data_IF_016181296784
#
_entry.id   IF_016181296784
#
_cell.length_a   1.000
_cell.length_b   1.000
_cell.length_c   1.000
_cell.angle_alpha   90.00
_cell.angle_beta   90.00
_cell.angle_gamma   90.00
#
_symmetry.space_group_name_H-M   'P 1'
#
loop_
_entity.id
_entity.type
_entity.pdbx_description
1 polymer ?
#
# COMPACT_ATOMS: atom_id res chain seq x y z
N UNK A 1 47.72 24.27 -10.21
CA UNK A 1 46.77 23.62 -9.09
C UNK A 1 45.47 23.59 -9.97
N UNK A 2 45.25 22.10 -10.68
CA UNK A 2 44.15 22.37 -11.38
C UNK A 2 42.74 22.64 -10.56
N UNK A 3 42.15 23.38 -11.13
CA UNK A 3 40.77 23.72 -10.38
C UNK A 3 39.41 22.74 -10.52
N UNK A 4 39.52 22.07 -9.56
CA UNK A 4 37.99 20.92 -9.98
C UNK A 4 37.07 21.61 -10.34
N UNK A 5 36.26 21.20 -11.21
CA UNK A 5 35.66 21.49 -12.18
C UNK A 5 34.28 22.08 -11.32
N UNK A 6 33.80 23.41 -11.23
CA UNK A 6 33.01 23.67 -10.39
C UNK A 6 31.45 23.17 -11.07
N UNK A 7 31.32 22.60 -10.30
CA UNK A 7 29.83 21.49 -9.78
C UNK A 7 28.88 22.72 -9.79
N UNK A 8 28.10 22.41 -10.75
CA UNK A 8 27.06 23.71 -10.58
C UNK A 8 26.09 23.31 -9.37
N UNK A 9 25.18 24.52 -8.86
CA UNK A 9 24.79 24.39 -7.63
C UNK A 9 23.68 23.34 -7.85
N UNK A 10 23.00 22.79 -8.90
CA UNK A 10 22.11 22.09 -9.10
C UNK A 10 22.71 20.21 -9.10
N UNK A 11 23.84 20.06 -9.47
CA UNK A 11 24.44 19.14 -9.02
C UNK A 11 25.23 18.78 -7.59
N UNK A 12 25.58 19.63 -7.25
CA UNK A 12 25.79 19.80 -5.66
C UNK A 12 24.54 19.20 -4.94
N UNK A 13 23.33 20.10 -4.90
CA UNK A 13 22.24 19.45 -4.47
C UNK A 13 21.40 18.08 -4.94
N UNK A 14 21.66 18.35 -5.96
CA UNK A 14 21.42 16.27 -6.81
C UNK A 14 22.19 15.46 -5.87
N UNK A 15 23.06 15.60 -5.72
CA UNK A 15 24.68 14.88 -4.94
C UNK A 15 24.09 14.56 -3.90
N UNK A 16 23.90 15.82 -2.78
CA UNK A 16 23.46 16.16 -1.34
C UNK A 16 22.08 15.26 -0.93
N UNK A 17 20.99 14.88 -1.85
CA UNK A 17 19.76 13.89 -1.73
C UNK A 17 20.03 12.69 -2.28
N UNK A 18 21.15 12.52 -3.22
CA UNK A 18 21.48 11.31 -3.30
C UNK A 18 21.80 10.79 -2.35
N UNK A 19 23.19 11.54 -1.49
CA UNK A 19 23.82 10.98 -0.22
C UNK A 19 23.01 11.24 1.03
N UNK A 20 21.84 11.74 1.03
CA UNK A 20 20.75 11.00 1.98
C UNK A 20 19.63 9.81 2.00
N UNK A 21 19.83 9.97 0.85
CA UNK A 21 18.70 8.61 0.42
C UNK A 21 19.90 7.35 0.50
N UNK A 22 20.61 7.25 -0.20
CA UNK A 22 21.87 6.66 0.04
C UNK A 22 22.52 5.90 1.44
N UNK A 23 22.72 6.75 2.43
CA UNK A 23 23.63 7.19 3.26
C UNK A 23 22.50 7.17 4.56
N UNK A 24 21.51 7.33 4.53
CA UNK A 24 20.08 6.79 5.74
C UNK A 24 20.25 8.54 6.93
N UNK A 25 21.04 9.39 6.35
CA UNK A 25 21.20 10.88 6.93
C UNK A 25 19.68 11.35 7.54
N UNK A 26 19.82 11.55 8.62
CA UNK A 26 18.71 12.28 9.27
C UNK A 26 18.69 13.66 8.94
N UNK A 27 17.47 14.54 8.50
CA UNK A 27 16.66 15.64 8.16
C UNK A 27 17.87 16.40 8.90
N UNK A 28 18.35 16.58 9.94
CA UNK A 28 19.07 17.19 10.57
C UNK A 28 20.35 16.98 10.11
N UNK A 29 20.85 16.14 10.09
CA UNK A 29 22.29 15.81 9.53
C UNK A 29 22.89 16.55 8.00
N UNK A 30 21.51 16.12 6.95
CA UNK A 30 21.58 16.85 6.05
C UNK A 30 21.76 18.66 5.68
N UNK A 31 20.81 18.90 6.56
CA UNK A 31 20.76 20.54 6.99
C UNK A 31 22.33 20.61 7.47
N UNK A 32 23.52 20.04 8.15
CA UNK A 32 24.56 20.10 8.76
C UNK A 32 25.61 19.94 7.75
N UNK A 33 25.44 19.13 7.22
CA UNK A 33 26.21 18.89 5.99
C UNK A 33 26.18 20.50 4.54
N UNK A 34 24.68 20.40 4.27
CA UNK A 34 24.19 21.67 3.64
C UNK A 34 25.41 22.76 3.92
N UNK A 35 24.72 23.55 5.66
CA UNK A 35 25.63 24.33 6.26
C UNK A 35 26.92 24.10 5.98
N UNK A 36 27.71 23.20 6.33
CA UNK A 36 29.36 23.48 5.96
C UNK A 36 29.63 23.48 4.30
N UNK A 37 28.99 22.89 3.38
CA UNK A 37 28.90 23.22 1.94
C UNK A 37 29.03 24.71 1.30
N UNK A 38 27.94 25.68 2.18
CA UNK A 38 27.49 26.57 2.12
C UNK A 38 29.02 27.66 2.82
N UNK A 39 29.47 26.98 4.14
CA UNK A 39 30.73 27.85 4.63
C UNK A 39 31.76 27.86 3.54
N UNK A 40 31.95 26.84 2.83
CA UNK A 40 33.28 26.11 1.62
C UNK A 40 32.67 27.47 0.51
N UNK A 41 31.92 28.06 0.46
CA UNK A 41 31.81 29.20 -0.54
C UNK A 41 30.74 28.78 -1.65
N UNK A 42 30.10 27.56 -1.68
CA UNK A 42 29.36 27.04 -2.45
C UNK A 42 27.37 27.81 -2.03
N UNK A 43 27.12 28.20 -2.86
CA UNK A 43 25.55 29.06 -2.87
C UNK A 43 24.60 27.55 -2.80
N UNK A 44 24.58 27.08 -2.20
CA UNK A 44 22.97 25.90 -2.19
C UNK A 44 22.07 26.30 -0.68
N UNK A 45 20.93 25.94 -1.04
CA UNK A 45 19.97 25.83 0.42
C UNK A 45 20.44 25.04 0.71
N UNK A 46 20.00 25.95 1.92
CA UNK A 46 20.65 24.54 3.88
C UNK A 46 19.33 24.11 4.04
N UNK A 47 18.21 24.45 3.85
CA UNK A 47 17.14 23.30 4.59
C UNK A 47 16.98 22.67 3.60
N UNK A 48 16.78 21.31 4.70
CA UNK A 48 17.23 20.17 4.05
C UNK A 48 15.46 19.80 2.91
N UNK A 49 13.96 19.98 3.17
CA UNK A 49 13.35 20.15 2.48
C UNK A 49 13.15 20.90 1.24
N UNK A 50 14.33 21.71 1.11
CA UNK A 50 14.71 22.62 -0.36
C UNK A 50 15.71 21.82 -0.92
N UNK A 51 16.60 20.65 -0.43
CA UNK A 51 17.47 20.22 -0.54
C UNK A 51 16.54 18.81 -1.29
N UNK A 52 16.25 18.50 -0.66
CA UNK A 52 14.93 17.45 -0.94
C UNK A 52 14.27 17.47 -2.25
N UNK A 53 13.38 19.00 -2.84
CA UNK A 53 12.37 19.78 -3.31
C UNK A 53 11.59 18.91 -2.81
N UNK A 54 11.16 18.81 -1.74
CA UNK A 54 9.90 18.27 -0.70
C UNK A 54 9.03 19.23 -1.17
N UNK A 55 7.88 18.78 -1.79
CA UNK A 55 6.25 19.66 -1.92
C UNK A 55 6.27 19.92 -0.81
N UNK A 56 5.51 20.47 0.18
CA UNK A 56 4.59 20.88 1.10
C UNK A 56 2.92 20.71 0.63
N UNK A 57 2.41 19.60 0.00
CA UNK A 57 1.29 19.32 -0.30
C UNK A 57 0.25 19.43 1.38
N UNK A 58 0.43 20.51 1.60
CA UNK A 58 -0.61 20.44 3.11
C UNK A 58 -1.99 19.48 2.61
N UNK A 59 -2.06 18.69 3.69
CA UNK A 59 -2.25 17.38 3.85
C UNK A 59 -3.67 18.62 4.56
N UNK A 60 -4.58 18.64 3.44
CA UNK A 60 -6.48 19.71 3.63
C UNK A 60 -7.00 19.20 4.54
N UNK A 61 -7.51 17.54 5.01
CA UNK A 61 -7.98 17.88 6.08
C UNK A 61 -6.99 16.72 6.93
N UNK A 62 -7.14 17.28 8.40
CA UNK A 62 -6.09 16.71 9.52
C UNK A 62 -5.69 15.50 9.42
N UNK A 63 -6.39 14.48 8.72
CA UNK A 63 -5.66 13.48 8.91
C UNK A 63 -5.70 12.31 7.63
N UNK A 64 -6.22 12.93 6.70
CA UNK A 64 -6.29 12.22 4.89
C UNK A 64 -5.80 13.24 3.79
N UNK A 65 -5.37 12.66 2.94
CA UNK A 65 -4.94 12.70 1.75
C UNK A 65 -5.13 12.30 0.77
N UNK A 66 -5.79 12.57 -0.45
CA UNK A 66 -6.03 11.86 -2.00
C UNK A 66 -5.04 12.51 -2.73
N UNK A 67 -4.04 11.77 -3.31
CA UNK A 67 -3.09 12.31 -3.84
C UNK A 67 -3.57 12.27 -6.00
N UNK A 68 -4.70 11.02 -5.72
CA UNK A 68 -5.11 10.91 -7.12
C UNK A 68 -4.40 9.43 -7.95
N UNK A 69 -5.37 8.95 -8.14
CA UNK A 69 -4.82 7.37 -8.88
C UNK A 69 -4.76 8.12 -10.21
N UNK A 70 -5.92 8.75 -10.78
CA UNK A 70 -5.47 9.25 -12.41
C UNK A 70 -4.30 9.91 -12.45
N UNK A 71 -4.03 10.86 -11.83
CA UNK A 71 -2.53 11.81 -11.97
C UNK A 71 -1.77 10.95 -12.10
N UNK A 72 -1.31 9.62 -11.13
CA UNK A 72 -0.01 9.01 -10.86
C UNK A 72 -0.22 8.14 -12.16
N UNK A 73 -1.09 7.88 -12.58
CA UNK A 73 -0.91 6.77 -14.01
C UNK A 73 -0.60 7.31 -15.29
N UNK A 74 -1.28 9.05 -15.18
CA UNK A 74 -0.80 9.95 -16.37
C UNK A 74 0.40 10.43 -16.26
N UNK A 75 1.12 10.49 -14.97
CA UNK A 75 2.67 10.57 -14.60
C UNK A 75 3.20 9.14 -15.58
N UNK A 76 3.11 8.52 -15.23
CA UNK A 76 3.29 6.97 -15.84
C UNK A 76 3.33 6.82 -17.53
N UNK A 77 2.32 6.98 -17.87
CA UNK A 77 2.60 7.25 -18.62
C UNK A 77 2.93 8.32 -20.34
N UNK A 78 2.74 9.72 -19.47
CA UNK A 78 3.88 10.67 -20.06
C UNK A 78 5.37 10.09 -20.10
N UNK A 79 5.70 9.65 -18.59
CA UNK A 79 7.16 9.06 -19.07
C UNK A 79 7.44 7.55 -19.77
N UNK A 80 6.57 7.36 -20.33
CA UNK A 80 6.70 5.86 -21.27
C UNK A 80 7.26 4.63 -20.45
N UNK A 81 6.76 4.79 -19.19
CA UNK A 81 6.56 3.56 -18.03
C UNK A 81 5.63 2.23 -18.47
N UNK A 82 4.86 2.90 -19.06
CA UNK A 82 3.87 1.98 -19.79
C UNK A 82 3.69 1.37 -21.52
N UNK A 83 3.80 -0.01 -21.60
CA UNK A 83 4.24 -0.57 -22.78
C UNK A 83 3.36 -0.03 -23.67
N UNK A 84 3.31 1.01 -25.05
CA UNK A 84 2.67 1.60 -25.75
C UNK A 84 1.69 0.61 -26.56
N UNK A 85 2.33 -0.67 -26.65
CA UNK A 85 1.21 -1.89 -27.47
C UNK A 85 0.22 -2.28 -26.41
N UNK A 86 0.24 -1.80 -24.81
CA UNK A 86 -0.78 -2.42 -24.01
C UNK A 86 -2.05 -1.23 -23.79
N UNK A 87 -2.89 -1.47 -24.63
CA UNK A 87 -4.00 -0.18 -23.85
C UNK A 87 -5.31 -0.62 -22.78
N UNK A 88 -4.30 -2.14 -22.00
CA UNK A 88 -4.58 -2.14 -20.58
C UNK A 88 -4.06 -1.70 -19.65
N UNK A 89 -4.20 -1.33 -18.74
CA UNK A 89 -3.46 -1.33 -17.36
C UNK A 89 -3.80 -1.62 -16.39
N UNK A 90 -3.14 -2.73 -16.00
CA UNK A 90 -3.45 -3.71 -14.69
C UNK A 90 -2.87 -3.09 -13.45
N UNK A 91 -3.57 -2.82 -12.39
CA UNK A 91 -3.49 -1.96 -10.89
C UNK A 91 -3.78 -3.17 -9.80
N UNK A 92 -2.30 -3.31 -9.20
CA UNK A 92 -2.13 -3.67 -8.12
C UNK A 92 -1.98 -2.72 -6.92
N UNK A 93 -3.19 -3.31 -5.67
CA UNK A 93 -3.37 -2.20 -4.77
C UNK A 93 -2.89 -2.38 -3.50
N UNK A 94 -2.38 -1.56 -2.70
CA UNK A 94 -1.82 -2.95 -1.26
C UNK A 94 -2.39 -1.51 -0.41
N UNK A 95 -2.75 -1.68 0.61
CA UNK A 95 -3.45 -1.15 1.76
C UNK A 95 -2.78 -1.86 3.20
N UNK A 96 -2.51 -1.10 3.83
CA UNK A 96 -2.15 -1.72 5.06
C UNK A 96 -1.11 -0.63 6.05
N UNK A 97 -1.27 -0.72 7.40
CA UNK A 97 -1.17 -0.05 8.65
C UNK A 97 0.55 0.05 9.00
N UNK A 98 1.33 0.99 9.52
CA UNK A 98 2.32 0.96 9.69
C UNK A 98 2.29 2.23 10.61
N UNK A 99 3.02 1.80 12.20
CA UNK A 99 3.19 2.98 13.11
C UNK A 99 4.28 3.69 12.49
N UNK A 100 4.00 5.06 12.71
CA UNK A 100 4.98 6.29 12.37
C UNK A 100 5.94 6.03 12.93
N UNK A 101 5.59 6.11 14.79
CA UNK A 101 6.52 6.36 15.45
C UNK A 101 5.92 5.01 16.69
N UNK A 102 7.20 4.67 17.41
CA UNK A 102 7.09 3.60 18.31
C UNK A 102 6.22 4.04 19.69
N UNK A 103 6.41 5.05 20.05
CA UNK A 103 6.04 5.85 21.01
C UNK A 103 4.66 6.39 21.36
N UNK A 104 4.08 7.00 19.62
CA UNK A 104 3.16 7.64 19.95
C UNK A 104 1.73 7.29 19.14
N UNK A 105 1.72 5.86 18.93
CA UNK A 105 0.59 5.46 18.60
C UNK A 105 -0.30 6.13 17.18
N UNK A 106 0.78 6.68 16.65
CA UNK A 106 0.32 7.40 15.19
C UNK A 106 0.87 6.20 14.17
N UNK A 107 -0.49 5.98 13.45
CA UNK A 107 -0.31 5.04 12.31
C UNK A 107 -0.69 5.59 10.77
N UNK A 108 0.26 5.14 9.67
CA UNK A 108 0.35 5.14 8.46
C UNK A 108 -0.60 4.05 7.92
N UNK A 109 -1.82 4.60 6.87
CA UNK A 109 -2.26 4.14 6.33
C UNK A 109 -2.42 4.44 4.50
N UNK A 110 -1.59 4.25 4.01
CA UNK A 110 -1.50 4.16 2.56
C UNK A 110 -2.28 3.07 1.93
N UNK A 111 -2.60 3.78 0.87
CA UNK A 111 -3.38 3.10 -0.28
C UNK A 111 -2.63 3.49 -1.32
N UNK A 112 -1.47 2.49 -1.54
CA UNK A 112 -0.20 2.29 -2.71
C UNK A 112 -0.73 1.46 -3.74
N UNK A 113 -0.87 1.98 -4.90
CA UNK A 113 -0.80 1.41 -6.20
C UNK A 113 0.29 0.77 -7.07
N UNK A 114 0.42 -0.15 -7.79
CA UNK A 114 1.29 -0.82 -8.68
C UNK A 114 0.82 -0.97 -10.38
N UNK A 115 1.28 -0.79 -11.22
CA UNK A 115 0.81 -1.14 -12.71
C UNK A 115 1.78 -2.44 -12.93
N UNK A 116 0.88 -3.65 -12.89
CA UNK A 116 2.18 -4.74 -12.97
C UNK A 116 2.36 -4.50 -14.40
N UNK A 117 2.13 -3.97 -15.48
CA UNK A 117 2.44 -4.29 -16.82
C UNK A 117 2.96 -3.16 -17.13
N UNK A 118 3.43 -2.98 -16.59
CA UNK A 118 4.76 -1.59 -16.44
C UNK A 118 5.97 -1.80 -16.34
N UNK A 119 7.04 -1.15 -17.03
CA UNK A 119 8.55 -1.24 -17.04
C UNK A 119 9.15 -0.82 -15.88
N UNK A 120 8.12 0.30 -15.14
CA UNK A 120 8.07 0.87 -13.42
C UNK A 120 7.45 0.21 -12.71
N UNK A 121 7.64 -1.00 -12.36
CA UNK A 121 7.40 -1.87 -10.94
C UNK A 121 7.32 -0.89 -9.65
N UNK A 122 7.84 0.20 -9.44
CA UNK A 122 7.72 0.77 -8.26
C UNK A 122 6.24 1.32 -8.00
N UNK A 123 5.65 1.05 -6.64
CA UNK A 123 4.75 1.31 -6.37
C UNK A 123 4.31 2.98 -6.29
N UNK A 124 3.09 3.05 -6.02
CA UNK A 124 2.77 4.97 -6.19
C UNK A 124 2.28 5.33 -5.17
N UNK A 125 1.75 6.32 -4.14
CA UNK A 125 0.58 6.58 -2.90
C UNK A 125 -0.73 7.14 -4.05
N UNK A 126 -1.60 6.73 -3.96
CA UNK A 126 -2.82 6.77 -4.14
C UNK A 126 -3.69 8.15 -2.91
N UNK A 127 -3.86 7.04 -1.68
CA UNK A 127 -4.10 8.26 -0.43
C UNK A 127 -3.13 7.62 0.14
N UNK A 128 -3.76 8.58 1.38
CA UNK A 128 -2.92 8.33 2.60
C UNK A 128 -3.43 8.75 3.98
N UNK A 129 -4.26 7.88 4.82
CA UNK A 129 -4.48 8.65 6.00
C UNK A 129 -3.15 8.55 6.76
N UNK A 130 -3.12 9.14 8.23
CA UNK A 130 -2.28 9.37 9.29
C UNK A 130 -3.53 9.72 10.77
N UNK A 131 -3.62 8.84 12.03
CA UNK A 131 -3.93 9.01 12.44
C UNK A 131 -3.68 8.20 13.74
N UNK A 132 -4.57 8.11 15.10
CA UNK A 132 -4.43 6.88 16.05
C UNK A 132 -4.88 6.00 15.51
N UNK A 133 -3.86 4.50 15.25
CA UNK A 133 -5.13 3.28 14.74
C UNK A 133 -4.93 3.33 13.19
N UNK A 134 -5.98 2.31 12.72
CA UNK A 134 -6.81 2.54 11.55
C UNK A 134 -7.54 3.84 11.51
N UNK A 135 -8.02 3.83 10.01
CA UNK A 135 -9.17 4.79 9.58
C UNK A 135 -10.37 4.69 10.63
N UNK A 136 -11.26 5.76 10.87
CA UNK A 136 -12.34 5.65 12.10
C UNK A 136 -13.24 4.54 11.13
N UNK A 137 -13.47 5.67 9.84
CA UNK A 137 -14.40 5.55 8.95
C UNK A 137 -13.84 4.71 7.57
N UNK A 138 -13.86 3.52 7.26
CA UNK A 138 -13.20 2.77 5.98
C UNK A 138 -14.07 3.14 5.07
N UNK A 139 -15.38 4.02 4.48
CA UNK A 139 -16.33 4.08 3.79
C UNK A 139 -15.63 5.83 3.37
N UNK A 140 -15.09 6.62 4.18
CA UNK A 140 -14.54 7.92 4.13
C UNK A 140 -13.15 7.87 3.84
N UNK A 141 -12.46 6.28 4.13
CA UNK A 141 -11.45 6.36 3.89
C UNK A 141 -10.98 6.17 2.68
N UNK A 142 -12.11 4.85 2.09
CA UNK A 142 -12.00 4.57 0.45
C UNK A 142 -12.43 5.00 -0.72
N UNK A 143 -13.91 6.30 -0.49
CA UNK A 143 -14.25 6.68 -1.28
C UNK A 143 -13.62 7.46 -2.15
N UNK A 144 -12.20 8.38 -2.17
CA UNK A 144 -11.87 8.94 -3.23
C UNK A 144 -11.44 8.15 -4.19
N UNK A 145 -10.83 7.00 -3.59
CA UNK A 145 -10.33 6.36 -4.58
C UNK A 145 -11.17 5.17 -5.22
N UNK A 146 -12.24 4.69 -4.43
CA UNK A 146 -13.41 4.09 -5.30
C UNK A 146 -13.71 4.63 -6.45
N UNK A 147 -14.21 6.03 -6.27
CA UNK A 147 -14.50 6.94 -7.13
C UNK A 147 -13.88 7.27 -8.53
N UNK A 148 -12.67 7.15 -8.03
CA UNK A 148 -11.61 7.75 -9.27
C UNK A 148 -11.53 6.72 -9.93
N UNK A 149 -11.75 4.92 -9.46
CA UNK A 149 -10.84 3.63 -9.97
C UNK A 149 -12.52 3.21 -10.72
N UNK A 150 -13.48 3.65 -10.36
CA UNK A 150 -14.98 3.16 -11.12
C UNK A 150 -15.06 4.24 -11.87
N UNK A 151 -14.71 5.30 -11.88
CA UNK A 151 -14.72 6.30 -13.90
C UNK A 151 -13.78 5.76 -14.30
N UNK A 152 -12.29 5.50 -13.62
CA UNK A 152 -11.47 5.00 -14.91
C UNK A 152 -11.72 3.83 -15.40
N UNK A 153 -12.76 2.95 -14.73
CA UNK A 153 -12.93 1.32 -15.19
C UNK A 153 -14.24 1.39 -16.22
N UNK A 154 -15.02 2.89 -16.19
CA UNK A 154 -15.81 3.16 -16.63
C UNK A 154 -15.74 3.59 -18.28
N UNK A 155 -14.77 5.02 -18.17
CA UNK A 155 -14.73 5.45 -19.25
C UNK A 155 -13.40 5.45 -19.43
N UNK A 156 -11.95 4.95 -19.33
CA UNK A 156 -10.91 4.44 -19.57
C UNK A 156 -10.21 6.09 -19.49
N UNK A 157 -9.15 5.87 -19.21
CA UNK A 157 -7.93 6.86 -18.97
C UNK A 157 -7.57 7.28 -20.52
N UNK A 158 -7.75 8.60 -20.87
CA UNK A 158 -7.12 9.05 -22.63
C UNK A 158 -5.92 10.00 -22.01
N UNK A 159 -4.92 9.54 -22.87
CA UNK A 159 -3.75 10.17 -22.48
C UNK A 159 -3.10 9.91 -24.21
N UNK A 160 -1.94 11.06 -24.80
CA UNK A 160 -1.62 11.61 -25.93
C UNK A 160 -2.57 10.91 -27.45
N UNK A 161 -3.85 10.90 -27.25
CA UNK A 161 -5.25 10.32 -28.36
C UNK A 161 -5.38 9.04 -27.87
N UNK A 162 -4.68 8.06 -27.27
CA UNK A 162 -5.36 6.64 -27.10
C UNK A 162 -5.79 6.64 -25.42
N UNK A 163 -6.79 6.11 -25.73
CA UNK A 163 -7.72 5.39 -24.38
C UNK A 163 -7.63 4.50 -24.00
N UNK A 164 -7.24 3.87 -22.51
CA UNK A 164 -6.11 2.90 -21.81
C UNK A 164 -7.99 2.23 -20.85
N UNK A 165 -7.78 1.05 -21.24
CA UNK A 165 -8.82 0.83 -20.23
C UNK A 165 -8.05 0.31 -18.72
N UNK A 166 -8.70 0.38 -17.71
CA UNK A 166 -8.05 0.28 -16.22
C UNK A 166 -8.85 -1.47 -16.00
N UNK A 167 -8.05 -2.20 -15.41
CA UNK A 167 -8.09 -3.17 -14.75
C UNK A 167 -7.59 -3.63 -13.25
N UNK A 168 -8.37 -4.23 -12.32
CA UNK A 168 -7.87 -4.53 -11.21
C UNK A 168 -7.35 -5.90 -11.24
N UNK A 169 -6.26 -6.21 -10.68
CA UNK A 169 -5.21 -7.23 -10.51
C UNK A 169 -5.82 -8.18 -9.11
N UNK A 170 -5.60 -7.04 -8.09
CA UNK A 170 -5.38 -7.56 -6.37
C UNK A 170 -5.27 -6.59 -5.60
N UNK A 171 -5.75 -6.95 -4.57
CA UNK A 171 -6.02 -6.29 -3.17
C UNK A 171 -4.41 -6.86 -2.33
N UNK A 172 -2.93 -6.31 -2.54
CA UNK A 172 -2.34 -7.14 -1.44
C UNK A 172 -2.18 -6.52 -0.41
N UNK A 173 -2.65 -7.36 0.69
CA UNK A 173 -2.45 -6.51 1.56
C UNK A 173 -2.10 -7.77 3.37
N UNK A 174 -1.49 -7.54 4.49
CA UNK A 174 -1.96 -8.50 5.66
C UNK A 174 -3.54 -9.24 5.78
N UNK A 175 -3.03 -10.12 6.71
CA UNK A 175 -4.60 -10.37 7.37
C UNK A 175 -5.62 -9.48 8.19
N UNK A 176 -5.24 -8.83 9.18
CA UNK A 176 -5.51 -7.54 9.73
C UNK A 176 -6.35 -6.70 8.81
N UNK A 177 -5.43 -6.21 7.53
CA UNK A 177 -5.81 -5.36 6.73
C UNK A 177 -6.82 -5.83 5.90
N UNK A 178 -6.66 -7.14 5.01
CA UNK A 178 -8.15 -7.54 4.72
C UNK A 178 -8.97 -8.08 5.58
N UNK A 179 -9.27 -8.21 6.57
CA UNK A 179 -10.16 -7.99 7.50
C UNK A 179 -11.12 -6.80 7.81
N UNK A 180 -9.96 -5.70 7.79
CA UNK A 180 -10.85 -4.69 7.85
C UNK A 180 -11.22 -4.00 6.43
N UNK A 181 -10.68 -4.49 5.30
CA UNK A 181 -11.12 -4.06 4.26
C UNK A 181 -12.68 -4.67 3.75
N UNK A 182 -12.59 -5.76 4.07
CA UNK A 182 -13.58 -6.59 3.70
C UNK A 182 -14.70 -6.67 4.25
N UNK A 183 -14.67 -5.89 5.73
CA UNK A 183 -15.39 -5.53 7.13
C UNK A 183 -15.77 -7.58 7.27
N UNK A 184 -14.83 -8.05 7.21
CA UNK A 184 -15.02 -9.58 8.17
C UNK A 184 -14.45 -9.89 9.80
N UNK A 185 -14.86 -11.01 9.82
CA UNK A 185 -14.23 -11.39 11.14
C UNK A 185 -12.92 -11.22 11.15
N UNK A 186 -12.09 -11.35 11.71
CA UNK A 186 -10.25 -11.03 11.96
C UNK A 186 -9.53 -12.81 11.93
N UNK A 187 -8.72 -12.62 11.42
CA UNK A 187 -8.04 -14.72 11.43
C UNK A 187 -7.67 -15.00 12.51
N UNK A 188 -7.67 -14.51 14.00
CA UNK A 188 -8.06 -14.88 15.04
C UNK A 188 -9.32 -15.12 15.35
N UNK A 189 -10.77 -15.35 14.83
CA UNK A 189 -11.70 -15.26 14.84
C UNK A 189 -11.87 -16.91 14.59
N UNK A 190 -13.10 -17.58 14.94
CA UNK A 190 -13.69 -19.05 14.91
C UNK A 190 -14.48 -18.95 13.30
N UNK A 191 -15.00 -17.67 12.87
CA UNK A 191 -15.15 -17.66 11.54
C UNK A 191 -14.17 -16.80 10.90
N UNK A 192 -12.86 -16.74 10.97
CA UNK A 192 -11.68 -16.04 10.09
C UNK A 192 -11.53 -16.28 9.32
N UNK A 193 -11.71 -17.64 8.66
CA UNK A 193 -10.83 -18.30 7.45
C UNK A 193 -11.88 -17.52 5.95
N UNK A 194 -10.74 -16.92 5.12
CA UNK A 194 -11.30 -16.38 4.18
C UNK A 194 -11.32 -17.20 3.09
N UNK A 195 -11.46 -18.56 2.72
CA UNK A 195 -11.29 -19.45 1.80
C UNK A 195 -12.39 -20.47 1.68
N UNK A 196 -12.98 -20.40 3.07
CA UNK A 196 -13.95 -21.68 3.59
C UNK A 196 -14.84 -21.43 4.77
N UNK A 197 -15.56 -22.05 4.99
CA UNK A 197 -17.43 -21.73 5.90
C UNK A 197 -16.97 -22.25 7.04
N UNK A 198 -15.77 -23.29 7.07
CA UNK A 198 -15.09 -23.72 8.42
C UNK A 198 -15.13 -23.01 9.44
N UNK A 199 -15.90 -23.31 10.52
CA UNK A 199 -16.36 -22.48 12.36
C UNK A 199 -14.10 -23.81 12.63
N UNK A 200 -13.44 -22.62 12.97
CA UNK A 200 -11.91 -22.97 13.59
C UNK A 200 -12.40 -23.30 14.78
N UNK A 201 -11.61 -23.90 15.53
CA UNK A 201 -11.33 -24.41 16.78
C UNK A 201 -10.46 -23.70 17.95
N UNK A 202 -10.85 -22.98 18.82
CA UNK A 202 -9.85 -22.56 19.89
C UNK A 202 -8.68 -23.58 21.02
N UNK A 203 -7.55 -23.27 20.69
CA UNK A 203 -6.63 -24.10 20.90
C UNK A 203 -5.73 -23.69 21.92
N UNK A 204 -6.39 -24.32 23.16
CA UNK A 204 -6.32 -23.52 24.66
C UNK A 204 -4.66 -23.55 24.94
N UNK A 205 -3.63 -24.59 24.58
CA UNK A 205 -2.13 -24.80 24.93
C UNK A 205 -1.34 -23.68 23.76
N UNK A 206 -2.29 -23.53 22.53
CA UNK A 206 -1.61 -22.22 21.97
C UNK A 206 -1.66 -21.15 21.85
N UNK A 207 -3.17 -20.78 22.68
CA UNK A 207 -4.04 -19.71 22.99
C UNK A 207 -4.21 -19.00 21.32
N UNK A 208 -4.94 -20.06 20.50
CA UNK A 208 -5.05 -19.63 19.15
C UNK A 208 -6.39 -20.27 18.37
N UNK A 209 -6.71 -19.61 17.21
CA UNK A 209 -7.47 -20.55 16.69
C UNK A 209 -7.31 -21.10 15.43
N UNK A 210 -7.31 -22.84 15.53
CA UNK A 210 -7.26 -23.15 14.73
C UNK A 210 -8.31 -23.50 13.29
N UNK A 211 -7.80 -24.62 12.20
CA UNK A 211 -8.99 -24.75 10.97
C UNK A 211 -7.91 -26.23 10.89
N UNK A 212 -8.75 -26.87 11.61
CA UNK A 212 -8.40 -28.32 11.42
C UNK A 212 -8.95 -29.55 10.11
N UNK A 213 -8.22 -30.32 9.56
CA UNK A 213 -8.57 -30.97 8.26
C UNK A 213 -10.10 -31.38 8.33
N UNK A 214 -11.15 -31.03 7.51
CA UNK A 214 -12.21 -31.39 7.24
C UNK A 214 -12.22 -31.77 6.03
N UNK A 215 -13.30 -33.01 6.30
CA UNK A 215 -13.87 -33.38 4.69
C UNK A 215 -14.47 -32.87 4.00
N UNK A 216 -15.74 -32.49 4.52
CA UNK A 216 -16.91 -31.73 3.82
C UNK A 216 -17.15 -30.09 4.19
N UNK A 217 -16.00 -29.12 3.61
CA UNK A 217 -15.99 -27.89 3.51
C UNK A 217 -16.32 -27.06 2.19
N UNK A 218 -17.60 -26.29 2.43
CA UNK A 218 -17.77 -25.59 1.42
C UNK A 218 -17.02 -24.31 1.39
N UNK A 219 -16.67 -24.18 0.22
CA UNK A 219 -15.60 -22.95 0.00
C UNK A 219 -16.54 -21.46 -0.35
N UNK A 220 -15.72 -20.36 -0.21
CA UNK A 220 -15.80 -19.34 -0.34
C UNK A 220 -15.76 -18.88 -1.66
N UNK A 221 -17.17 -18.61 -2.24
CA UNK A 221 -16.98 -17.98 -3.69
C UNK A 221 -17.68 -16.13 -3.88
N UNK A 222 -17.28 -15.53 -4.59
CA UNK A 222 -17.51 -14.12 -4.62
C UNK A 222 -18.88 -14.09 -4.52
N UNK A 223 -20.10 -14.80 -4.94
CA UNK A 223 -21.44 -15.06 -4.84
C UNK A 223 -21.75 -15.17 -3.57
N UNK A 224 -20.90 -16.22 -2.75
CA UNK A 224 -21.83 -16.49 -1.57
C UNK A 224 -21.30 -15.17 -0.30
N UNK A 225 -19.74 -14.40 -0.72
CA UNK A 225 -19.42 -13.73 -0.35
C UNK A 225 -21.05 -12.51 -0.39
N UNK A 226 -20.87 -11.78 -1.67
CA UNK A 226 -21.20 -10.45 -1.97
C UNK A 226 -23.04 -10.97 -1.43
N UNK A 227 -23.68 -12.24 -1.41
CA UNK A 227 -24.98 -12.44 -0.57
C UNK A 227 -24.70 -12.81 0.68
N UNK A 228 -23.73 -12.26 1.80
CA UNK A 228 -23.27 -12.60 2.45
C UNK A 228 -23.95 -14.08 3.49
N UNK A 229 -23.88 -14.77 2.99
CA UNK A 229 -24.23 -15.90 3.29
C UNK A 229 -23.78 -16.50 4.95
N UNK A 230 -22.34 -16.68 5.42
CA UNK A 230 -22.72 -16.14 6.37
C UNK A 230 -22.14 -15.42 7.40
N UNK A 231 -23.30 -15.54 8.25
CA UNK A 231 -23.57 -14.43 9.00
C UNK A 231 -22.36 -14.15 10.21
N UNK A 232 -21.53 -15.32 10.68
CA UNK A 232 -20.21 -15.12 11.41
C UNK A 232 -19.42 -14.50 10.77
N UNK A 233 -19.03 -14.33 9.78
CA UNK A 233 -18.10 -14.18 8.46
C UNK A 233 -18.30 -12.66 8.58
N UNK A 234 -19.12 -12.44 8.39
CA UNK A 234 -19.43 -11.12 7.64
C UNK A 234 -19.69 -10.18 9.09
N UNK A 235 -19.17 -9.21 9.40
CA UNK A 235 -19.67 -7.99 10.62
C UNK A 235 -19.89 -6.46 10.00
N UNK A 236 -20.16 -6.56 8.39
CA UNK A 236 -20.90 -5.47 7.53
C UNK A 236 -20.71 -5.35 6.07
N UNK A 237 -21.35 -4.58 5.23
CA UNK A 237 -20.86 -4.26 3.78
C UNK A 237 -19.64 -3.85 3.76
N UNK A 238 -19.03 -3.91 3.09
CA UNK A 238 -17.62 -3.58 2.39
C UNK A 238 -17.86 -2.54 1.29
N UNK A 239 -17.39 -1.04 1.27
CA UNK A 239 -17.43 -0.29 0.09
C UNK A 239 -16.72 -1.21 -1.02
N UNK A 240 -16.08 -1.88 -0.83
CA UNK A 240 -15.42 -3.01 -1.90
C UNK A 240 -16.31 -3.71 -2.79
N UNK A 241 -17.52 -3.82 -1.98
CA UNK A 241 -18.53 -4.77 -2.91
C UNK A 241 -19.55 -3.55 -4.32
N UNK A 242 -19.01 -2.43 -4.25
CA UNK A 242 -19.34 -1.96 -5.32
C UNK A 242 -18.37 -1.96 -6.67
N UNK A 243 -17.11 -2.66 -6.48
CA UNK A 243 -16.31 -2.49 -7.61
C UNK A 243 -16.62 -3.89 -7.99
N UNK A 244 -16.71 -4.32 -9.56
CA UNK A 244 -16.88 -5.53 -10.26
C UNK A 244 -15.59 -6.41 -10.38
N UNK A 245 -15.54 -6.32 -8.65
CA UNK A 245 -14.15 -7.31 -8.34
C UNK A 245 -14.32 -8.90 -7.44
N UNK A 246 -13.83 -9.61 -7.83
CA UNK A 246 -13.66 -11.13 -7.24
C UNK A 246 -13.42 -10.41 -5.74
N UNK A 247 -14.24 -10.76 -4.49
CA UNK A 247 -14.27 -10.44 -2.90
C UNK A 247 -12.83 -11.75 -2.32
N UNK A 248 -12.75 -12.91 -3.49
CA UNK A 248 -12.20 -13.76 -2.64
C UNK A 248 -11.17 -13.96 -3.52
N UNK A 249 -10.53 -14.20 -5.36
CA UNK A 249 -9.73 -14.52 -5.90
C UNK A 249 -8.71 -13.16 -6.20
N UNK A 250 -9.65 -11.95 -5.80
CA UNK A 250 -8.40 -10.89 -6.30
C UNK A 250 -7.72 -10.39 -4.67
N UNK A 251 -8.07 -11.03 -3.53
CA UNK A 251 -7.73 -10.94 -2.51
C UNK A 251 -6.76 -12.03 -2.32
N UNK A 252 -5.24 -11.94 -2.71
CA UNK A 252 -4.32 -12.88 -2.26
C UNK A 252 -3.91 -12.84 -1.02
N UNK A 253 -3.70 -14.46 -0.56
CA UNK A 253 -3.43 -14.89 0.88
C UNK A 253 -1.84 -14.34 0.70
N UNK A 254 -1.08 -14.01 1.86
CA UNK A 254 0.47 -13.62 2.11
C UNK A 254 1.14 -14.59 2.38
N UNK A 255 2.08 -15.22 1.33
CA UNK A 255 2.96 -16.52 2.01
C UNK A 255 4.07 -15.75 2.99
N UNK A 256 4.25 -15.00 2.86
CA UNK A 256 5.13 -14.27 4.29
C UNK A 256 4.42 -14.32 5.46
N UNK A 257 3.73 -14.42 5.36
CA UNK A 257 3.07 -14.14 6.72
C UNK A 257 1.86 -15.97 7.38
N UNK A 258 1.71 -16.26 6.12
CA UNK A 258 0.92 -17.33 6.46
C UNK A 258 2.06 -18.67 6.09
N UNK A 259 3.16 -18.73 5.64
CA UNK A 259 4.04 -19.85 5.25
C UNK A 259 5.09 -19.66 6.15
N UNK A 260 5.96 -18.47 6.00
CA UNK A 260 6.92 -18.42 6.46
C UNK A 260 7.08 -17.79 7.70
N UNK A 261 6.49 -17.15 8.38
CA UNK A 261 6.16 -16.77 9.66
C UNK A 261 5.31 -17.74 10.16
N UNK A 262 4.07 -18.18 10.04
CA UNK A 262 2.99 -18.84 10.37
C UNK A 262 3.20 -20.04 10.52
N UNK A 263 4.18 -20.80 9.55
CA UNK A 263 4.12 -22.40 9.53
C UNK A 263 5.74 -23.09 9.72
N UNK A 264 6.74 -22.39 8.88
CA UNK A 264 8.32 -22.45 8.75
C UNK A 264 9.06 -21.84 10.37
N UNK A 265 8.10 -20.63 10.93
CA UNK A 265 9.01 -20.43 11.92
C UNK A 265 8.41 -21.26 13.05
N UNK A 266 7.15 -21.91 13.29
CA UNK A 266 6.92 -22.64 14.34
C UNK A 266 7.69 -24.00 14.21
N UNK A 267 7.80 -24.73 13.00
CA UNK A 267 8.67 -25.55 12.09
C UNK A 267 10.35 -25.53 13.05
N UNK A 268 10.55 -24.37 12.94
CA UNK A 268 12.19 -24.11 12.99
C UNK A 268 12.08 -23.86 15.05
N UNK A 269 11.05 -23.48 15.47
CA UNK A 269 11.08 -23.68 16.92
C UNK A 269 11.15 -24.75 17.49
N UNK A 270 10.08 -26.01 17.03
CA UNK A 270 10.29 -27.16 17.24
C UNK A 270 11.78 -28.17 17.08
N UNK A 271 12.25 -27.75 15.62
CA UNK A 271 13.46 -28.67 15.44
C UNK A 271 14.55 -27.80 16.34
N UNK A 272 14.36 -26.89 16.58
CA UNK A 272 15.79 -26.21 17.25
C UNK A 272 15.59 -26.28 18.78
N UNK A 273 15.01 -26.63 19.33
CA UNK A 273 14.67 -26.50 20.81
C UNK A 273 14.19 -25.16 21.14
#
# INVERSE_FOLDING_TARGET
MEQCPLSSKDDIVKELALLYARKKLSLTGLGEVAKLIKRLGHDIPTYPTTILKTTNTPIRSRNFHHFSLKKSLLGKLKKGMINKESTIIKIQVNIDGTQIFKTNSIDLWPILGRVINSLDALPFVISVFVGKGKPPNLEEYLRPFLEELMALQSEGLECMGITYSIEMSSFVCDAPARAFLKVITAHTGYFGCERCNQKGVYDTVYHCTTFPEVTDVSLRTNTSFRAQLNKQHHKGFSPLLELKIDMISCFPLDYMHLVLLGVFKRLLTIWTG
#
